data_IF_022226118071
#
_entry.id   IF_022226118071
#
_cell.length_a   1.000
_cell.length_b   1.000
_cell.length_c   1.000
_cell.angle_alpha   90.00
_cell.angle_beta   90.00
_cell.angle_gamma   90.00
#
_symmetry.space_group_name_H-M   'P 1'
#
loop_
_entity.id
_entity.type
_entity.pdbx_description
1 polymer ?
#
# COMPACT_ATOMS: atom_id res chain seq x y z
N UNK A 1 -74.30 38.30 -18.24
CA UNK A 1 -74.91 39.35 -17.13
C UNK A 1 -73.46 39.91 -16.44
N UNK A 2 -72.59 40.95 -16.61
CA UNK A 2 -72.78 42.23 -16.17
C UNK A 2 -72.15 41.86 -14.59
N UNK A 3 -70.92 42.27 -13.89
CA UNK A 3 -70.99 43.56 -13.84
C UNK A 3 -69.60 44.14 -13.58
N UNK A 4 -69.22 45.29 -13.95
CA UNK A 4 -67.75 46.18 -13.62
C UNK A 4 -68.26 46.87 -12.13
N UNK A 5 -67.04 47.40 -11.91
CA UNK A 5 -66.25 48.02 -11.06
C UNK A 5 -64.76 48.38 -10.80
N UNK A 6 -64.70 49.65 -11.54
CA UNK A 6 -63.33 50.34 -11.35
C UNK A 6 -63.49 50.61 -9.42
N UNK A 7 -62.06 50.97 -9.54
CA UNK A 7 -62.12 51.96 -8.18
C UNK A 7 -60.42 52.33 -8.55
N UNK A 8 -60.40 53.58 -8.68
CA UNK A 8 -59.20 54.62 -8.42
C UNK A 8 -58.43 54.47 -6.50
N UNK A 9 -57.29 54.47 -6.53
CA UNK A 9 -56.42 54.60 -5.74
C UNK A 9 -55.30 55.61 -5.88
N UNK A 10 -55.32 56.75 -5.68
CA UNK A 10 -53.84 57.26 -5.32
C UNK A 10 -52.83 56.61 -4.72
N UNK A 11 -51.78 56.97 -5.96
CA UNK A 11 -50.04 56.93 -5.73
C UNK A 11 -50.09 57.97 -4.52
N UNK A 12 -49.57 57.33 -3.40
CA UNK A 12 -48.61 58.66 -2.44
C UNK A 12 -47.20 58.25 -2.04
N UNK A 13 -46.16 58.72 -2.94
CA UNK A 13 -44.92 58.79 -2.84
C UNK A 13 -44.76 59.05 -1.24
N UNK A 14 -44.29 58.23 -0.59
CA UNK A 14 -43.22 58.74 0.66
C UNK A 14 -42.23 59.57 0.78
N UNK A 15 -42.13 60.73 1.50
CA UNK A 15 -40.84 61.89 1.46
C UNK A 15 -39.43 60.89 1.53
N UNK A 16 -38.51 61.72 0.65
CA UNK A 16 -37.54 61.47 0.90
C UNK A 16 -36.66 62.06 1.48
N UNK A 17 -36.33 61.47 3.04
CA UNK A 17 -35.63 62.01 3.85
C UNK A 17 -34.18 62.31 3.42
N UNK A 18 -33.34 63.28 2.87
CA UNK A 18 -32.43 63.54 2.76
C UNK A 18 -31.36 63.73 4.10
N UNK A 19 -30.76 62.31 4.60
CA UNK A 19 -29.50 62.11 5.55
C UNK A 19 -28.55 63.40 5.56
N UNK A 20 -28.35 64.31 7.23
CA UNK A 20 -27.65 65.15 6.56
C UNK A 20 -26.42 64.97 6.54
N UNK A 21 -25.38 65.68 6.55
CA UNK A 21 -23.54 65.37 6.03
C UNK A 21 -23.21 65.09 7.30
N UNK A 22 -23.70 65.50 8.50
CA UNK A 22 -23.46 65.67 10.05
C UNK A 22 -23.69 64.29 10.67
N UNK A 23 -24.86 63.47 9.93
CA UNK A 23 -24.76 62.60 10.63
C UNK A 23 -24.29 61.08 10.17
N UNK A 24 -23.83 61.41 8.75
CA UNK A 24 -22.29 60.29 8.16
C UNK A 24 -21.37 60.62 9.06
N UNK A 25 -20.72 61.79 9.31
CA UNK A 25 -19.59 61.59 10.00
C UNK A 25 -19.44 61.15 11.33
N UNK A 26 -20.84 61.01 12.08
CA UNK A 26 -20.85 60.32 13.34
C UNK A 26 -21.01 58.73 13.49
N UNK A 27 -21.42 58.18 11.97
CA UNK A 27 -21.26 57.08 12.01
C UNK A 27 -19.81 56.65 11.52
N UNK A 28 -19.07 56.87 10.56
CA UNK A 28 -17.99 57.17 10.22
C UNK A 28 -16.92 56.70 11.42
N UNK A 29 -17.09 57.74 12.53
CA UNK A 29 -16.31 58.16 13.98
C UNK A 29 -16.21 56.26 14.85
N UNK A 30 -17.55 56.10 14.67
CA UNK A 30 -17.77 54.53 15.51
C UNK A 30 -17.08 53.00 15.24
N UNK A 31 -16.97 53.42 13.80
CA UNK A 31 -16.50 52.51 13.10
C UNK A 31 -14.78 51.64 13.34
N UNK A 32 -13.92 52.81 14.11
CA UNK A 32 -12.49 53.00 13.68
C UNK A 32 -12.00 52.44 15.26
N UNK A 33 -12.95 51.87 16.15
CA UNK A 33 -12.25 50.95 16.96
C UNK A 33 -12.62 49.72 17.68
N UNK A 34 -12.53 49.18 16.39
CA UNK A 34 -12.75 47.35 16.78
C UNK A 34 -11.27 47.92 17.48
N UNK A 35 -11.67 46.70 18.19
CA UNK A 35 -10.40 46.26 19.04
C UNK A 35 -9.70 45.28 17.75
N UNK A 36 -8.30 45.16 17.22
CA UNK A 36 -7.83 44.47 16.96
C UNK A 36 -7.06 43.44 17.72
N UNK A 37 -7.98 42.48 18.52
CA UNK A 37 -7.29 41.42 19.10
C UNK A 37 -6.65 41.21 18.43
N UNK A 38 -5.09 41.13 18.75
CA UNK A 38 -3.78 40.20 18.20
C UNK A 38 -4.77 38.73 18.30
N UNK A 39 -4.97 37.98 17.44
CA UNK A 39 -4.84 36.08 17.34
C UNK A 39 -4.02 36.18 17.86
N UNK A 40 -4.01 35.66 19.01
CA UNK A 40 -2.48 35.18 19.97
C UNK A 40 -2.71 33.29 19.14
N UNK A 41 -1.92 33.71 17.99
CA UNK A 41 -1.39 32.26 17.63
C UNK A 41 -1.25 31.07 18.82
N UNK A 42 -2.13 30.64 19.01
CA UNK A 42 -2.07 29.08 20.01
C UNK A 42 -0.68 28.37 19.57
N UNK A 43 0.23 28.28 20.10
CA UNK A 43 1.14 27.29 19.84
C UNK A 43 0.81 25.70 19.05
N UNK A 44 1.09 25.11 18.08
CA UNK A 44 0.63 24.13 17.89
C UNK A 44 0.59 23.00 18.98
N UNK A 45 0.17 22.19 19.03
CA UNK A 45 0.27 21.27 20.47
C UNK A 45 0.62 19.50 19.47
N UNK A 46 1.71 19.07 20.27
CA UNK A 46 2.38 17.82 19.54
C UNK A 46 1.56 16.84 20.57
N UNK A 47 0.82 15.74 19.68
CA UNK A 47 -0.62 14.90 20.16
C UNK A 47 0.20 13.55 20.41
N UNK A 48 1.58 12.86 19.12
CA UNK A 48 1.86 11.83 19.13
C UNK A 48 3.14 12.22 18.49
N UNK A 49 4.60 11.29 18.19
CA UNK A 49 5.48 11.00 17.90
C UNK A 49 5.75 9.18 17.34
N UNK A 50 5.54 9.28 15.81
CA UNK A 50 5.75 7.61 15.80
C UNK A 50 7.39 7.91 14.52
N UNK A 51 7.83 6.98 14.78
CA UNK A 51 9.32 6.52 13.88
C UNK A 51 9.03 4.93 12.96
N UNK A 52 9.23 4.36 12.03
CA UNK A 52 8.84 3.45 11.37
C UNK A 52 10.11 3.32 10.45
N UNK A 53 11.27 2.64 11.60
CA UNK A 53 12.76 2.72 10.12
C UNK A 53 12.49 1.23 9.60
N UNK A 54 12.88 1.36 8.11
CA UNK A 54 12.88 0.55 7.41
C UNK A 54 14.31 0.23 6.39
N UNK A 55 14.89 -0.78 5.84
CA UNK A 55 15.77 -0.78 4.95
C UNK A 55 15.21 0.36 3.51
N UNK A 56 14.30 0.12 3.44
CA UNK A 56 14.16 1.35 1.76
C UNK A 56 13.91 3.22 2.44
N UNK A 57 13.37 2.78 3.60
CA UNK A 57 13.27 4.57 4.01
C UNK A 57 12.45 4.58 5.89
N UNK A 58 13.40 5.60 6.66
CA UNK A 58 12.46 5.95 7.40
C UNK A 58 12.20 6.42 7.63
N UNK A 59 10.55 6.72 7.96
CA UNK A 59 9.96 7.54 8.06
C UNK A 59 9.36 8.16 9.84
N UNK A 60 9.60 9.48 10.31
CA UNK A 60 9.53 10.06 11.20
C UNK A 60 8.24 10.76 11.27
N UNK A 61 7.09 10.58 12.22
CA UNK A 61 5.40 11.48 11.69
C UNK A 61 5.51 12.44 13.29
N UNK A 62 5.32 13.41 13.25
CA UNK A 62 4.88 13.92 14.17
C UNK A 62 3.10 14.16 14.08
N UNK A 63 2.08 14.40 14.97
CA UNK A 63 0.80 14.35 14.78
C UNK A 63 0.77 15.48 15.60
N UNK A 64 -0.28 16.58 14.95
CA UNK A 64 -0.56 17.82 15.59
C UNK A 64 -1.99 18.00 15.67
N UNK A 65 -2.13 18.93 16.22
CA UNK A 65 -3.41 19.38 16.47
C UNK A 65 -4.32 20.73 15.70
N UNK A 66 -3.22 20.81 15.11
CA UNK A 66 -3.18 21.89 13.79
C UNK A 66 -1.92 21.36 12.74
N UNK A 67 -2.08 22.17 11.76
CA UNK A 67 -1.28 22.47 10.31
C UNK A 67 -0.33 23.58 10.80
N UNK A 68 0.94 22.93 10.23
CA UNK A 68 2.56 23.76 10.84
C UNK A 68 3.31 23.57 9.33
N UNK A 69 3.75 24.81 9.43
CA UNK A 69 4.62 25.12 8.69
C UNK A 69 6.41 24.18 8.84
N UNK A 70 7.25 23.83 8.06
CA UNK A 70 8.59 23.30 8.57
C UNK A 70 9.24 23.40 6.94
N UNK A 71 10.48 24.12 7.63
CA UNK A 71 11.79 24.17 6.21
C UNK A 71 12.75 23.10 6.78
N UNK A 72 13.66 22.53 5.50
CA UNK A 72 14.56 21.40 6.02
C UNK A 72 15.65 21.88 4.88
N UNK A 73 16.81 21.27 5.88
CA UNK A 73 18.02 21.38 4.56
C UNK A 73 19.12 20.04 5.43
N UNK A 74 19.20 19.91 4.05
CA UNK A 74 20.99 18.90 4.49
C UNK A 74 22.11 19.46 4.01
N UNK A 75 23.08 18.59 4.71
CA UNK A 75 24.48 19.13 5.15
C UNK A 75 25.26 18.02 4.92
N UNK A 76 26.08 18.05 3.84
CA UNK A 76 26.65 16.59 3.38
C UNK A 76 28.11 16.67 4.36
N UNK A 77 28.62 17.15 5.44
CA UNK A 77 29.69 16.76 5.92
C UNK A 77 29.64 17.12 7.43
N UNK A 78 29.36 16.71 8.81
CA UNK A 78 28.87 15.34 8.44
C UNK A 78 27.52 15.14 7.98
N UNK A 79 26.79 14.01 7.35
CA UNK A 79 25.07 14.04 7.24
C UNK A 79 24.48 14.75 8.29
N UNK A 80 23.51 15.43 8.25
CA UNK A 80 22.36 15.75 8.39
C UNK A 80 21.82 16.31 7.93
N UNK A 81 20.13 16.67 8.54
CA UNK A 81 18.95 16.74 7.93
C UNK A 81 18.58 17.74 9.34
N UNK A 82 18.70 18.61 9.12
CA UNK A 82 17.73 20.37 9.80
C UNK A 82 16.63 20.67 9.35
N UNK A 83 16.06 20.42 10.12
CA UNK A 83 14.59 20.75 10.32
C UNK A 83 14.03 21.88 11.33
N UNK A 84 13.48 22.95 10.72
CA UNK A 84 12.57 24.27 11.60
C UNK A 84 11.61 23.96 11.43
N UNK A 85 10.82 23.73 12.52
CA UNK A 85 8.85 23.51 12.75
C UNK A 85 8.84 25.11 13.05
N UNK A 86 7.87 26.04 12.22
CA UNK A 86 7.27 26.66 12.88
C UNK A 86 5.61 26.73 13.67
N UNK A 87 5.35 27.47 14.54
CA UNK A 87 4.23 27.54 15.85
C UNK A 87 3.90 26.19 16.34
N UNK A 88 5.64 25.93 17.13
CA UNK A 88 5.79 24.83 18.27
C UNK A 88 6.65 25.56 18.86
N UNK A 89 6.18 24.98 19.78
CA UNK A 89 7.36 25.32 21.10
C UNK A 89 8.04 23.72 21.59
N UNK A 90 8.87 23.89 22.43
CA UNK A 90 9.52 22.84 22.64
C UNK A 90 8.97 21.76 23.89
N UNK A 91 8.79 20.75 23.83
CA UNK A 91 7.44 20.01 24.48
C UNK A 91 8.17 18.49 25.55
N UNK A 92 7.40 17.84 26.00
CA UNK A 92 8.19 16.59 26.66
C UNK A 92 7.90 15.59 25.26
N UNK A 93 6.68 15.76 24.42
CA UNK A 93 6.41 14.42 23.31
C UNK A 93 7.77 15.13 22.17
N UNK A 94 8.20 16.08 21.90
CA UNK A 94 9.57 16.20 21.29
C UNK A 94 10.70 15.47 22.04
N UNK A 95 10.87 15.31 22.90
CA UNK A 95 12.31 14.96 23.62
C UNK A 95 11.95 13.52 24.03
N UNK A 96 10.46 12.84 23.43
CA UNK A 96 10.39 11.33 23.22
C UNK A 96 10.54 11.07 21.94
N UNK A 97 10.64 11.77 20.98
CA UNK A 97 11.32 11.39 19.48
C UNK A 97 12.92 11.15 19.99
N UNK A 98 13.67 12.02 20.69
CA UNK A 98 14.84 11.08 21.00
C UNK A 98 15.26 10.07 20.98
N UNK A 99 14.35 9.52 21.91
CA UNK A 99 14.21 8.01 23.15
C UNK A 99 13.69 7.00 21.63
N UNK A 100 12.76 7.53 20.65
CA UNK A 100 12.51 6.74 19.31
C UNK A 100 13.30 6.50 18.47
N UNK A 101 14.20 7.31 18.35
CA UNK A 101 15.39 6.39 17.06
C UNK A 101 15.93 5.22 17.61
N UNK A 102 15.74 4.20 16.82
CA UNK A 102 16.34 3.05 17.72
C UNK A 102 18.37 3.02 16.84
N UNK A 103 18.68 2.40 17.69
CA UNK A 103 20.07 2.04 17.58
C UNK A 103 20.55 2.24 16.19
N UNK A 104 19.51 0.70 15.70
CA UNK A 104 19.29 -0.37 14.66
C UNK A 104 18.99 0.79 13.41
N UNK A 105 18.11 1.80 13.40
CA UNK A 105 17.78 2.61 12.46
C UNK A 105 18.67 2.71 10.94
N UNK A 106 18.66 2.49 9.42
CA UNK A 106 19.04 2.19 8.76
C UNK A 106 19.95 4.06 8.32
N UNK A 107 19.07 4.82 8.49
CA UNK A 107 19.51 6.27 8.20
C UNK A 107 19.67 6.97 8.82
N UNK A 108 19.30 7.30 10.51
CA UNK A 108 19.35 8.22 11.50
C UNK A 108 20.08 7.23 12.70
N UNK A 109 21.34 8.48 13.20
CA UNK A 109 22.17 7.88 14.03
C UNK A 109 21.89 8.67 15.25
N UNK A 110 21.11 9.50 14.99
CA UNK A 110 21.20 10.38 16.33
C UNK A 110 20.30 11.41 16.41
N UNK A 111 18.91 12.20 17.33
CA UNK A 111 18.28 13.55 16.98
C UNK A 111 18.92 13.94 17.82
N UNK A 112 18.73 15.35 17.44
CA UNK A 112 18.49 16.39 18.69
C UNK A 112 17.62 17.43 18.33
N UNK A 113 17.07 18.14 19.88
CA UNK A 113 15.57 18.95 19.32
C UNK A 113 15.94 20.04 20.50
N UNK A 114 16.19 21.30 20.01
CA UNK A 114 16.48 22.74 20.71
C UNK A 114 15.08 23.65 19.86
N UNK A 115 14.78 24.69 20.88
CA UNK A 115 14.58 25.90 20.47
C UNK A 115 15.25 26.78 20.08
N UNK A 116 14.83 26.90 18.17
CA UNK A 116 15.56 27.95 17.56
C UNK A 116 15.24 29.00 18.12
N UNK A 117 14.26 29.47 17.99
CA UNK A 117 13.61 31.08 17.82
C UNK A 117 11.99 30.74 18.91
N UNK A 118 11.65 31.97 19.25
CA UNK A 118 10.15 31.94 19.69
C UNK A 118 9.39 31.38 18.39
N UNK A 119 8.69 30.54 18.96
CA UNK A 119 7.51 29.61 18.22
C UNK A 119 8.25 28.82 17.22
N UNK A 120 9.61 28.50 17.14
CA UNK A 120 10.37 27.65 16.12
C UNK A 120 11.01 26.58 17.07
N UNK A 121 11.18 25.42 16.69
CA UNK A 121 11.41 24.54 17.10
C UNK A 121 12.46 23.88 15.78
N UNK A 122 13.95 23.70 16.42
CA UNK A 122 14.77 23.00 14.90
C UNK A 122 15.22 21.52 15.89
N UNK A 123 14.76 20.22 14.90
CA UNK A 123 15.15 19.20 15.25
C UNK A 123 16.79 18.99 14.04
N UNK A 124 17.22 18.16 14.99
CA UNK A 124 18.69 17.97 13.70
C UNK A 124 19.17 16.73 14.15
N UNK A 125 18.80 15.61 12.70
CA UNK A 125 18.95 14.25 12.47
C UNK A 125 20.72 14.48 12.20
N UNK A 126 21.16 13.60 12.92
CA UNK A 126 22.45 13.28 12.58
C UNK A 126 22.15 11.74 11.89
N UNK A 127 23.10 11.55 10.91
CA UNK A 127 22.70 10.76 9.68
C UNK A 127 23.83 9.59 9.62
N UNK A 128 23.83 7.89 9.33
CA UNK A 128 24.52 7.45 9.03
C UNK A 128 24.88 7.28 7.31
N UNK A 129 24.15 8.25 6.87
CA UNK A 129 24.50 8.00 5.03
C UNK A 129 23.48 9.06 4.30
N UNK A 130 24.26 9.52 3.72
CA UNK A 130 23.32 10.73 2.55
C UNK A 130 22.03 10.25 2.24
N UNK A 131 21.29 11.33 2.40
CA UNK A 131 19.41 10.57 2.03
C UNK A 131 19.13 11.73 0.93
N UNK A 132 17.94 11.74 0.14
CA UNK A 132 16.75 12.36 -0.35
C UNK A 132 15.81 12.53 0.36
N UNK A 133 15.70 13.59 1.39
CA UNK A 133 14.55 13.49 2.51
C UNK A 133 13.11 14.11 1.64
N UNK A 134 12.06 13.97 1.83
CA UNK A 134 11.15 14.60 1.53
C UNK A 134 9.97 15.07 3.08
N UNK A 135 9.56 15.98 3.00
CA UNK A 135 9.11 16.88 3.79
C UNK A 135 7.81 17.11 3.83
N UNK A 136 6.70 16.47 4.49
CA UNK A 136 5.21 17.01 3.53
C UNK A 136 3.86 17.31 4.80
N UNK A 137 3.64 17.75 4.62
CA UNK A 137 1.98 18.09 6.36
C UNK A 137 1.13 16.97 5.26
N UNK A 138 0.09 15.73 6.09
CA UNK A 138 -0.92 15.45 6.10
C UNK A 138 -2.37 15.85 6.71
N UNK A 139 -3.33 16.35 5.99
CA UNK A 139 -4.74 16.27 6.70
C UNK A 139 -5.46 15.41 7.49
N UNK A 140 -5.83 15.89 8.42
CA UNK A 140 -6.81 14.96 9.39
C UNK A 140 -7.20 13.86 8.42
N UNK A 141 -7.09 12.49 8.62
CA UNK A 141 -7.80 11.34 7.72
C UNK A 141 -7.89 10.13 9.22
N UNK A 142 -8.83 9.26 8.81
CA UNK A 142 -9.49 8.44 10.10
C UNK A 142 -9.37 8.50 11.24
N UNK A 143 -8.46 7.96 12.22
CA UNK A 143 -8.42 9.09 13.71
C UNK A 143 -7.16 9.68 13.71
N UNK A 144 -6.47 9.83 12.32
CA UNK A 144 -5.39 10.82 12.67
C UNK A 144 -5.21 12.09 12.23
N UNK A 145 -5.00 13.09 13.27
CA UNK A 145 -5.02 14.54 12.78
C UNK A 145 -4.40 15.23 11.58
N UNK A 146 -3.69 16.34 11.97
CA UNK A 146 -2.47 16.86 11.29
C UNK A 146 -1.39 15.99 11.86
N UNK A 147 -0.70 15.84 10.11
CA UNK A 147 1.03 14.97 10.43
C UNK A 147 1.68 15.75 9.73
N UNK A 148 3.20 16.42 10.29
CA UNK A 148 4.27 16.62 9.60
C UNK A 148 4.77 15.00 9.29
N UNK A 149 5.55 14.87 8.21
CA UNK A 149 6.13 13.67 7.92
C UNK A 149 7.61 13.55 7.44
N UNK A 150 8.30 13.16 7.93
CA UNK A 150 9.75 13.24 7.48
C UNK A 150 10.18 11.98 6.66
N UNK A 151 10.38 11.47 5.66
CA UNK A 151 10.93 10.37 4.79
C UNK A 151 12.21 10.32 4.50
N UNK A 152 12.71 9.23 5.17
CA UNK A 152 14.42 9.47 5.09
C UNK A 152 14.95 8.63 4.10
N UNK A 153 15.17 8.62 2.85
CA UNK A 153 15.10 7.57 1.65
C UNK A 153 16.83 7.77 1.41
N UNK A 154 17.15 6.64 1.18
CA UNK A 154 18.66 6.62 0.52
C UNK A 154 18.70 7.17 -0.51
N UNK A 155 20.19 8.14 -0.65
CA UNK A 155 20.52 8.94 -2.32
C UNK A 155 20.85 8.21 -3.45
N UNK A 156 20.97 6.86 -3.17
CA UNK A 156 21.08 5.48 -4.30
C UNK A 156 20.00 4.49 -3.72
N UNK A 157 19.13 4.37 -4.43
CA UNK A 157 18.01 3.34 -4.34
C UNK A 157 18.61 2.10 -4.54
N UNK A 158 18.55 1.07 -3.74
CA UNK A 158 18.78 0.38 -3.64
C UNK A 158 18.05 -0.77 -4.65
N UNK A 159 18.83 -1.47 -5.32
CA UNK A 159 17.53 -2.37 -6.42
C UNK A 159 16.89 -3.66 -6.07
N UNK A 160 15.90 -4.37 -5.82
CA UNK A 160 15.26 -5.09 -5.13
C UNK A 160 15.59 -6.40 -5.83
N UNK A 161 15.80 -6.50 -7.45
CA UNK A 161 16.25 -7.24 -8.02
C UNK A 161 17.46 -8.38 -7.48
N UNK A 162 18.65 -7.06 -7.21
CA UNK A 162 19.53 -7.79 -6.89
C UNK A 162 19.96 -8.41 -5.49
N UNK A 163 18.81 -7.36 -4.46
CA UNK A 163 18.52 -8.16 -3.03
C UNK A 163 18.02 -9.46 -2.94
N UNK A 164 17.38 -9.83 -3.87
CA UNK A 164 16.29 -10.48 -3.96
C UNK A 164 17.61 -12.11 -4.45
N UNK A 165 18.11 -11.71 -5.41
CA UNK A 165 19.41 -12.78 -5.54
C UNK A 165 20.19 -13.12 -4.73
N UNK A 166 20.38 -11.98 -3.96
CA UNK A 166 21.56 -12.17 -3.01
C UNK A 166 21.20 -13.14 -2.16
N UNK A 167 20.09 -12.47 -1.72
CA UNK A 167 19.32 -13.21 -0.20
C UNK A 167 18.83 -14.43 -0.44
N UNK A 168 18.14 -14.83 -1.71
CA UNK A 168 18.11 -16.49 -2.28
C UNK A 168 19.20 -16.96 -3.34
N UNK A 169 20.56 -17.36 -2.96
CA UNK A 169 21.25 -17.86 -3.85
C UNK A 169 21.18 -19.16 -4.16
N UNK A 170 20.00 -19.61 -4.44
CA UNK A 170 19.50 -20.85 -5.61
C UNK A 170 20.37 -20.89 -6.89
N UNK A 171 21.49 -21.75 -6.97
CA UNK A 171 22.15 -21.91 -8.04
C UNK A 171 21.65 -21.12 -9.37
N UNK A 172 21.72 -20.40 -9.47
CA UNK A 172 21.49 -19.62 -10.92
C UNK A 172 23.21 -20.60 -11.41
N UNK A 173 22.51 -21.77 -12.70
CA UNK A 173 23.39 -22.54 -12.96
C UNK A 173 23.86 -21.62 -13.91
N UNK A 174 24.62 -21.96 -14.62
CA UNK A 174 25.69 -21.14 -15.80
C UNK A 174 24.54 -20.15 -16.69
N UNK A 175 24.24 -18.97 -16.95
CA UNK A 175 23.56 -18.27 -18.17
C UNK A 175 23.23 -19.36 -19.24
N UNK A 176 22.44 -19.94 -19.89
CA UNK A 176 22.02 -20.81 -20.60
C UNK A 176 22.22 -20.34 -21.71
N UNK A 177 22.24 -18.88 -21.75
CA UNK A 177 22.73 -17.95 -23.13
C UNK A 177 24.16 -18.65 -23.31
N UNK A 178 24.84 -18.05 -22.07
CA UNK A 178 25.88 -17.85 -22.15
C UNK A 178 26.64 -19.55 -22.94
N UNK A 179 26.09 -20.42 -22.03
CA UNK A 179 26.54 -21.72 -23.09
C UNK A 179 25.90 -22.07 -24.31
N UNK A 180 25.21 -21.89 -24.39
CA UNK A 180 24.57 -21.75 -26.06
C UNK A 180 25.56 -21.27 -27.06
N UNK A 181 25.75 -19.55 -26.58
CA UNK A 181 26.97 -18.74 -27.27
C UNK A 181 28.32 -19.72 -27.21
N UNK A 182 29.03 -19.98 -25.96
CA UNK A 182 29.92 -20.88 -26.47
C UNK A 182 29.67 -21.95 -27.10
N UNK A 183 29.01 -22.76 -27.41
CA UNK A 183 28.66 -23.76 -28.34
C UNK A 183 28.87 -23.65 -29.60
N UNK A 184 28.10 -22.53 -29.77
CA UNK A 184 28.14 -21.93 -31.20
C UNK A 184 29.00 -21.40 -32.03
N UNK A 185 30.23 -20.65 -30.84
CA UNK A 185 31.37 -20.52 -31.11
C UNK A 185 32.28 -21.60 -31.01
N UNK A 186 31.96 -22.66 -30.95
CA UNK A 186 33.03 -24.18 -30.98
C UNK A 186 32.94 -24.93 -32.34
N UNK A 187 31.39 -24.38 -32.92
CA UNK A 187 31.03 -25.50 -33.52
C UNK A 187 30.18 -25.04 -34.74
N UNK A 188 30.91 -24.32 -36.06
CA UNK A 188 30.14 -23.64 -37.06
C UNK A 188 29.65 -24.52 -38.04
N UNK A 189 29.27 -25.83 -37.48
CA UNK A 189 28.56 -26.54 -38.99
C UNK A 189 27.74 -27.30 -38.59
N UNK A 190 26.78 -26.83 -38.86
CA UNK A 190 25.60 -27.55 -39.25
C UNK A 190 24.76 -28.34 -38.75
N UNK A 191 23.07 -28.42 -38.39
CA UNK A 191 22.26 -29.16 -38.10
C UNK A 191 20.93 -29.06 -38.43
N UNK A 192 20.24 -29.53 -38.92
CA UNK A 192 19.25 -29.69 -40.05
C UNK A 192 17.80 -30.21 -39.12
N UNK A 193 16.72 -29.52 -39.93
CA UNK A 193 15.75 -29.32 -38.78
C UNK A 193 15.25 -31.34 -39.27
N UNK A 194 14.39 -31.75 -38.32
CA UNK A 194 13.66 -32.73 -38.43
C UNK A 194 12.49 -32.56 -37.59
N UNK A 195 11.27 -32.80 -37.97
CA UNK A 195 9.75 -33.28 -37.69
C UNK A 195 9.80 -33.18 -36.38
N UNK A 196 8.31 -32.79 -36.00
CA UNK A 196 7.48 -33.43 -34.92
C UNK A 196 6.40 -34.33 -34.81
N UNK A 197 6.28 -34.60 -33.88
CA UNK A 197 4.96 -35.80 -34.13
C UNK A 197 4.13 -35.58 -33.36
N UNK A 198 2.66 -36.27 -33.42
CA UNK A 198 1.21 -36.02 -33.09
C UNK A 198 1.00 -36.76 -32.06
N UNK A 199 0.57 -35.93 -31.58
CA UNK A 199 -0.47 -36.47 -30.41
C UNK A 199 -1.78 -37.36 -30.67
N UNK A 200 -1.86 -38.57 -29.54
CA UNK A 200 -3.33 -39.15 -29.61
C UNK A 200 -4.16 -38.37 -28.30
N UNK A 201 -5.50 -38.20 -28.77
CA UNK A 201 -6.20 -37.94 -27.79
C UNK A 201 -6.88 -39.40 -26.74
N UNK A 202 -6.96 -39.22 -25.80
CA UNK A 202 -7.83 -40.04 -24.69
C UNK A 202 -8.04 -39.90 -23.65
N UNK A 203 -8.89 -39.16 -22.77
CA UNK A 203 -9.15 -39.23 -21.50
C UNK A 203 -10.14 -40.12 -20.74
N UNK A 204 -9.78 -40.43 -19.75
CA UNK A 204 -11.00 -41.23 -18.89
C UNK A 204 -10.75 -40.63 -17.23
N UNK A 205 -11.55 -40.74 -16.63
CA UNK A 205 -11.16 -39.81 -15.39
C UNK A 205 -11.41 -40.81 -14.56
N UNK A 206 -10.25 -41.05 -13.47
CA UNK A 206 -10.00 -41.46 -12.48
C UNK A 206 -10.04 -40.72 -10.98
N UNK A 207 -10.94 -41.02 -9.92
CA UNK A 207 -10.60 -40.35 -8.91
C UNK A 207 -9.59 -41.40 -7.97
N UNK A 208 -8.80 -40.26 -7.28
CA UNK A 208 -7.54 -40.76 -6.90
C UNK A 208 -7.37 -39.61 -5.53
N UNK A 209 -7.11 -40.07 -4.34
CA UNK A 209 -6.66 -39.36 -3.42
C UNK A 209 -5.50 -38.02 -3.36
N UNK A 210 -5.83 -37.26 -2.65
CA UNK A 210 -5.08 -35.77 -3.00
C UNK A 210 -3.32 -36.23 -2.01
N UNK A 211 -2.77 -36.67 -2.99
CA UNK A 211 -1.13 -36.10 -2.97
C UNK A 211 -0.79 -34.65 -3.17
N UNK A 212 -0.39 -34.01 -2.47
CA UNK A 212 0.31 -32.60 -2.92
C UNK A 212 1.37 -33.23 -3.63
N UNK A 213 1.35 -32.80 -5.37
CA UNK A 213 2.13 -32.89 -6.09
C UNK A 213 3.17 -31.89 -6.34
N UNK A 214 4.58 -32.02 -5.62
CA UNK A 214 4.93 -30.78 -5.94
C UNK A 214 5.89 -30.35 -7.19
N UNK A 215 5.49 -28.80 -7.33
CA UNK A 215 5.65 -28.42 -8.30
C UNK A 215 7.58 -29.03 -8.94
N UNK A 216 7.57 -30.01 -10.01
CA UNK A 216 8.63 -30.25 -10.36
C UNK A 216 8.99 -29.60 -11.70
N UNK A 217 10.21 -28.68 -11.32
CA UNK A 217 11.41 -28.58 -11.99
C UNK A 217 11.72 -28.53 -13.05
N UNK A 218 11.18 -28.73 -14.12
CA UNK A 218 12.02 -29.22 -15.07
C UNK A 218 13.85 -28.53 -15.70
N UNK A 219 14.26 -29.40 -16.09
CA UNK A 219 15.83 -28.74 -16.60
C UNK A 219 15.13 -27.78 -17.54
N UNK A 220 15.92 -26.32 -17.60
CA UNK A 220 15.62 -25.12 -18.49
C UNK A 220 14.43 -24.50 -17.84
N UNK A 221 13.89 -24.40 -17.02
CA UNK A 221 12.30 -23.66 -16.77
C UNK A 221 13.17 -22.87 -15.81
N UNK A 222 12.76 -21.64 -15.71
CA UNK A 222 13.28 -20.43 -15.27
C UNK A 222 12.23 -20.48 -14.00
N UNK A 223 13.04 -19.91 -12.50
CA UNK A 223 12.49 -19.67 -11.30
C UNK A 223 11.13 -19.05 -11.59
N UNK A 224 10.34 -19.49 -10.67
CA UNK A 224 8.89 -18.67 -11.02
C UNK A 224 9.08 -17.73 -9.67
N UNK A 225 8.65 -16.72 -9.84
CA UNK A 225 8.80 -15.41 -8.75
C UNK A 225 7.22 -14.98 -8.54
N UNK A 226 6.86 -15.11 -6.94
CA UNK A 226 5.55 -14.97 -6.71
C UNK A 226 6.10 -13.16 -5.59
N UNK A 227 5.40 -12.42 -6.06
CA UNK A 227 4.94 -10.96 -5.26
C UNK A 227 4.26 -11.05 -4.23
N UNK A 228 4.18 -11.21 -2.85
CA UNK A 228 3.52 -11.43 -1.77
C UNK A 228 3.20 -9.69 -1.43
N UNK A 229 2.24 -9.14 -1.01
CA UNK A 229 2.15 -7.83 -0.72
C UNK A 229 1.18 -8.11 0.37
N UNK A 230 1.69 -7.91 1.82
CA UNK A 230 0.81 -7.85 3.11
C UNK A 230 -0.13 -6.32 2.75
N UNK A 231 -0.77 -6.36 3.36
CA UNK A 231 -1.70 -5.31 3.34
C UNK A 231 -1.18 -4.39 4.58
N UNK A 232 -1.37 -3.13 4.34
CA UNK A 232 -1.31 -1.91 5.34
C UNK A 232 0.41 -1.98 5.66
N UNK A 233 0.87 -1.78 6.51
CA UNK A 233 1.75 -1.74 7.43
C UNK A 233 2.44 -0.05 7.78
N UNK A 234 3.15 0.20 8.46
CA UNK A 234 3.50 1.85 9.44
C UNK A 234 2.64 2.38 9.67
N UNK A 235 2.57 3.88 9.28
CA UNK A 235 1.01 4.73 9.92
C UNK A 235 -0.13 3.78 9.65
N UNK A 236 -0.19 3.19 8.72
CA UNK A 236 -1.86 2.17 8.07
C UNK A 236 -1.86 1.14 8.84
N UNK A 237 -2.70 1.10 10.00
CA UNK A 237 -3.35 -0.02 11.04
C UNK A 237 -3.58 -1.21 10.29
N UNK A 238 -4.30 -1.13 9.32
CA UNK A 238 -5.87 -1.63 8.33
C UNK A 238 -6.79 -1.76 9.44
N UNK A 239 -7.36 -3.03 9.66
CA UNK A 239 -8.65 -2.79 10.36
C UNK A 239 -8.01 -3.37 11.71
N UNK A 240 -8.93 -3.35 13.04
CA UNK A 240 -7.93 -3.06 14.23
C UNK A 240 -9.71 -4.08 15.20
N UNK A 241 -9.29 -5.31 15.35
CA UNK A 241 -10.18 -6.28 16.15
C UNK A 241 -10.39 -5.84 17.27
N UNK A 242 -11.55 -6.32 17.81
CA UNK A 242 -11.92 -5.94 19.21
C UNK A 242 -11.17 -6.28 20.10
N UNK A 243 -10.48 -6.91 20.46
CA UNK A 243 -9.13 -7.53 21.31
C UNK A 243 -8.10 -6.84 20.74
N UNK A 244 -8.26 -5.84 19.87
CA UNK A 244 -6.68 -4.70 19.74
C UNK A 244 -5.84 -5.38 18.72
N UNK A 245 -6.02 -6.54 17.46
CA UNK A 245 -5.35 -6.64 16.70
C UNK A 245 -5.48 -6.15 15.72
N UNK A 246 -4.24 -6.01 15.11
CA UNK A 246 -4.04 -4.86 13.91
C UNK A 246 -4.09 -6.16 12.59
N UNK A 247 -4.45 -5.66 11.66
CA UNK A 247 -4.92 -6.40 9.98
C UNK A 247 -2.76 -6.17 9.89
N UNK A 248 -2.42 -5.35 9.70
CA UNK A 248 -1.10 -5.33 9.03
C UNK A 248 -0.41 -6.39 9.74
N UNK A 249 -0.24 -6.68 11.06
CA UNK A 249 0.96 -7.71 11.66
C UNK A 249 0.29 -8.70 11.36
N UNK A 250 -1.03 -9.10 11.64
CA UNK A 250 -1.35 -10.64 10.77
C UNK A 250 -1.00 -10.77 9.63
N UNK A 251 -1.62 -9.96 8.62
CA UNK A 251 -0.93 -9.87 7.04
C UNK A 251 0.56 -10.58 7.09
N UNK A 252 1.00 -9.46 7.23
CA UNK A 252 3.11 -9.79 7.60
C UNK A 252 3.14 -11.45 7.82
N UNK A 253 2.55 -11.57 8.78
CA UNK A 253 3.33 -12.95 9.68
C UNK A 253 2.51 -13.98 8.52
N UNK A 254 1.43 -13.77 8.07
CA UNK A 254 0.90 -14.68 6.80
C UNK A 254 1.60 -15.19 5.85
N UNK A 255 2.23 -13.66 5.71
CA UNK A 255 3.03 -13.69 4.44
C UNK A 255 4.18 -14.06 4.48
N UNK A 256 5.10 -13.96 5.60
CA UNK A 256 6.16 -14.15 5.75
C UNK A 256 6.52 -15.90 6.14
N UNK A 257 5.27 -16.37 6.64
CA UNK A 257 5.48 -17.76 6.51
C UNK A 257 5.24 -18.39 5.24
N UNK A 258 4.52 -18.18 3.95
CA UNK A 258 3.89 -18.33 3.01
C UNK A 258 5.25 -18.31 1.89
N UNK A 259 6.16 -17.11 2.29
CA UNK A 259 7.36 -16.67 1.41
C UNK A 259 8.36 -17.79 2.34
N UNK A 260 8.80 -18.18 3.21
CA UNK A 260 9.20 -19.75 3.82
C UNK A 260 8.86 -20.74 3.09
N UNK A 261 7.47 -21.21 3.43
CA UNK A 261 7.01 -22.43 2.25
C UNK A 261 7.41 -22.40 0.63
N UNK A 262 7.33 -20.72 0.46
CA UNK A 262 8.00 -20.88 -1.27
C UNK A 262 8.97 -20.93 -1.67
N UNK A 263 9.94 -20.28 -0.39
CA UNK A 263 11.37 -20.06 -0.99
C UNK A 263 12.23 -21.88 -0.35
N UNK A 264 11.41 -23.08 0.25
CA UNK A 264 11.52 -24.15 0.52
C UNK A 264 10.77 -25.21 -0.89
N UNK A 265 10.12 -24.51 -2.11
CA UNK A 265 9.63 -24.95 -2.92
C UNK A 265 10.74 -24.79 -4.09
N UNK A 266 11.48 -26.37 -5.18
CA UNK A 266 11.87 -26.44 -6.12
C UNK A 266 11.42 -25.58 -6.95
N UNK A 267 12.32 -24.51 -7.60
CA UNK A 267 11.69 -23.64 -8.78
C UNK A 267 11.16 -22.54 -8.08
N UNK A 268 10.44 -21.99 -7.06
CA UNK A 268 9.66 -21.02 -6.73
C UNK A 268 10.46 -20.01 -5.48
N UNK A 269 10.16 -18.95 -5.87
CA UNK A 269 10.57 -18.10 -5.14
C UNK A 269 10.01 -16.82 -4.65
N UNK A 270 9.65 -16.16 -3.27
CA UNK A 270 8.78 -15.27 -2.83
C UNK A 270 9.75 -13.39 -2.61
N UNK A 271 8.73 -12.56 -3.02
CA UNK A 271 9.20 -11.92 -2.80
C UNK A 271 8.41 -10.79 -2.11
N UNK A 272 9.08 -10.28 -1.15
CA UNK A 272 7.49 -9.29 -0.53
C UNK A 272 7.81 -7.91 -0.69
N UNK A 273 6.29 -6.92 -0.61
CA UNK A 273 6.82 -5.95 -1.16
C UNK A 273 7.12 -5.21 0.49
N UNK A 274 6.44 -5.49 1.60
CA UNK A 274 7.13 -4.88 2.61
C UNK A 274 7.37 -6.24 3.65
N UNK A 275 8.67 -6.08 4.28
CA UNK A 275 9.16 -7.30 5.15
C UNK A 275 9.22 -7.13 6.32
N UNK A 276 8.69 -5.50 6.57
CA UNK A 276 8.21 -5.29 8.48
C UNK A 276 7.68 -4.51 8.58
N UNK A 277 7.09 -3.76 9.44
CA UNK A 277 5.67 -2.85 9.96
C UNK A 277 6.63 -1.17 9.25
N UNK A 278 6.14 -0.97 8.12
CA UNK A 278 6.42 0.92 7.34
C UNK A 278 5.70 0.61 6.18
N UNK A 279 5.17 1.46 5.79
CA UNK A 279 4.06 1.89 5.20
C UNK A 279 4.67 1.87 3.63
N UNK A 280 3.72 0.82 2.36
CA UNK A 280 4.15 1.06 0.80
C UNK A 280 2.80 1.64 0.53
N UNK A 281 3.12 2.87 -0.64
CA UNK A 281 2.26 2.64 -1.22
C UNK A 281 1.83 1.86 -2.35
N UNK A 282 0.13 1.98 -2.42
CA UNK A 282 -0.12 1.19 -3.27
C UNK A 282 0.38 1.32 -4.81
N UNK A 283 0.38 2.02 -5.18
CA UNK A 283 1.28 1.87 -6.53
C UNK A 283 2.61 1.69 -6.63
N UNK A 284 3.45 1.45 -5.37
CA UNK A 284 5.04 1.14 -4.83
C UNK A 284 4.95 0.00 -5.09
N UNK A 285 4.20 -0.87 -4.21
CA UNK A 285 3.68 -2.15 -4.36
C UNK A 285 3.59 -3.30 -5.51
N UNK A 286 2.90 -2.78 -6.42
CA UNK A 286 2.74 -2.68 -7.99
C UNK A 286 4.17 -2.67 -8.81
N UNK A 287 4.96 -1.79 -8.23
CA UNK A 287 6.11 -1.68 -8.86
C UNK A 287 7.15 -1.87 -8.35
N UNK A 288 7.16 -2.18 -7.75
CA UNK A 288 8.44 -3.83 -7.14
C UNK A 288 8.20 -4.54 -7.34
N UNK A 289 6.66 -5.42 -7.48
CA UNK A 289 6.82 -7.07 -7.57
C UNK A 289 6.96 -7.02 -9.23
N UNK A 290 6.85 -5.61 -10.12
CA UNK A 290 7.27 -5.39 -11.89
C UNK A 290 8.80 -5.60 -11.64
N UNK A 291 9.23 -4.86 -10.69
CA UNK A 291 10.87 -4.92 -10.89
C UNK A 291 11.61 -6.03 -10.36
N UNK A 292 11.31 -7.21 -9.75
CA UNK A 292 11.64 -8.33 -9.68
C UNK A 292 11.13 -9.49 -10.77
N UNK A 293 10.19 -8.72 -12.20
CA UNK A 293 9.83 -9.29 -12.36
C UNK A 293 9.15 -10.64 -11.84
N UNK A 294 8.28 -9.94 -11.12
CA UNK A 294 6.71 -11.25 -10.64
C UNK A 294 6.31 -12.08 -11.61
N UNK A 295 6.21 -13.24 -11.38
CA UNK A 295 4.86 -14.16 -12.17
C UNK A 295 3.60 -13.92 -11.81
N UNK A 296 3.30 -13.51 -10.86
CA UNK A 296 1.98 -13.43 -10.05
C UNK A 296 2.34 -12.94 -8.97
N UNK A 297 1.58 -11.88 -8.98
CA UNK A 297 1.35 -10.68 -7.17
C UNK A 297 -0.37 -11.37 -6.49
N UNK A 298 -0.02 -11.27 -5.34
CA UNK A 298 -0.79 -11.82 -3.93
C UNK A 298 -0.72 -10.65 -3.26
N UNK A 299 -1.88 -9.99 -2.88
CA UNK A 299 -2.40 -8.75 -1.61
C UNK A 299 -2.83 -10.14 -0.69
N UNK A 300 -2.43 -9.49 0.56
CA UNK A 300 -2.87 -10.59 1.78
C UNK A 300 -3.35 -9.37 2.29
N UNK A 301 -4.82 -9.40 3.13
CA UNK A 301 -5.70 -8.73 3.64
C UNK A 301 -6.16 -9.83 4.88
N UNK A 302 -6.96 -9.06 5.97
CA UNK A 302 -7.91 -9.74 6.99
C UNK A 302 -8.69 -8.51 7.91
N UNK A 303 -9.53 -7.97 6.78
CA UNK A 303 -9.98 -6.88 6.74
C UNK A 303 -11.39 -6.96 7.79
N UNK A 304 -11.86 -5.78 8.42
CA UNK A 304 -13.24 -5.42 9.15
C UNK A 304 -14.32 -5.64 7.96
N UNK A 305 -15.43 -6.27 8.44
CA UNK A 305 -16.61 -6.22 7.67
C UNK A 305 -17.97 -5.58 8.58
N UNK A 306 -18.86 -4.74 8.25
CA UNK A 306 -19.68 -3.92 8.66
C UNK A 306 -20.42 -4.70 9.34
N UNK A 307 -20.72 -5.97 9.10
CA UNK A 307 -21.55 -6.89 9.98
C UNK A 307 -19.77 -7.90 11.38
N UNK A 308 -20.17 -7.52 12.17
CA UNK A 308 -18.86 -8.89 13.07
C UNK A 308 -20.02 -9.54 13.16
N UNK A 309 -20.88 -10.04 12.72
CA UNK A 309 -20.97 -11.76 12.33
C UNK A 309 -20.59 -12.24 10.79
N UNK A 310 -20.01 -11.18 9.84
CA UNK A 310 -19.35 -11.70 9.26
C UNK A 310 -18.22 -12.43 9.32
N UNK A 311 -18.05 -13.15 8.58
CA UNK A 311 -16.49 -14.37 8.36
C UNK A 311 -16.12 -15.22 7.31
N UNK A 312 -15.35 -15.44 7.19
CA UNK A 312 -14.98 -16.41 5.82
C UNK A 312 -13.77 -15.77 5.02
N UNK A 313 -13.35 -16.75 3.82
CA UNK A 313 -12.40 -15.99 2.98
C UNK A 313 -13.01 -15.73 2.27
N UNK A 314 -12.26 -14.73 1.19
CA UNK A 314 -12.56 -14.18 -0.09
C UNK A 314 -11.82 -14.23 -1.18
N UNK A 315 -11.66 -14.33 -2.61
CA UNK A 315 -10.68 -13.91 -3.20
C UNK A 315 -11.57 -12.73 -4.07
N UNK A 316 -10.42 -12.07 -4.37
CA UNK A 316 -11.27 -10.81 -5.51
C UNK A 316 -10.46 -10.67 -6.81
N UNK A 317 -10.08 -10.20 -8.06
CA UNK A 317 -9.46 -9.68 -8.66
C UNK A 317 -9.94 -8.05 -9.38
N UNK A 318 -8.93 -7.70 -10.26
CA UNK A 318 -9.66 -6.59 -10.74
C UNK A 318 -10.68 -6.39 -11.14
N UNK A 319 -11.82 -5.35 -11.54
CA UNK A 319 -12.58 -4.91 -12.59
C UNK A 319 -12.24 -3.44 -13.45
N UNK A 320 -12.51 -3.61 -14.61
CA UNK A 320 -12.50 -1.83 -14.62
C UNK A 320 -13.88 -1.64 -15.15
N UNK A 321 -14.90 -2.79 -15.19
CA UNK A 321 -16.47 -2.12 -15.69
C UNK A 321 -17.14 -2.42 -14.25
N UNK A 322 -16.52 -2.14 -13.24
CA UNK A 322 -17.70 -1.93 -11.88
C UNK A 322 -17.12 -3.24 -11.37
N UNK A 323 -17.77 -3.30 -10.19
CA UNK A 323 -17.79 -4.26 -8.70
C UNK A 323 -18.95 -5.18 -8.87
N UNK A 324 -18.64 -6.73 -8.43
CA UNK A 324 -19.19 -7.74 -8.69
C UNK A 324 -20.48 -7.70 -7.35
N UNK A 325 -20.38 -6.95 -6.38
CA UNK A 325 -21.25 -6.70 -5.55
C UNK A 325 -21.23 -5.37 -4.60
N UNK A 326 -22.08 -5.09 -4.01
CA UNK A 326 -21.57 -3.43 -2.97
C UNK A 326 -20.88 -4.23 -2.34
N UNK A 327 -20.25 -5.21 -1.45
CA UNK A 327 -19.69 -5.31 -1.01
C UNK A 327 -18.09 -5.63 -1.19
N UNK A 328 -18.48 -5.50 -2.46
CA UNK A 328 -16.69 -5.86 -3.06
C UNK A 328 -16.64 -4.54 -3.09
N UNK A 329 -17.39 -3.60 -3.88
CA UNK A 329 -17.15 -1.84 -4.09
C UNK A 329 -16.35 -1.61 -2.54
N UNK A 330 -17.34 -1.33 -1.51
CA UNK A 330 -17.49 -0.87 -0.51
C UNK A 330 -15.63 -1.29 0.14
N UNK A 331 -15.17 -2.68 -0.52
CA UNK A 331 -13.96 -3.30 0.75
C UNK A 331 -13.00 -2.83 0.04
N UNK A 332 -13.03 -2.56 -1.79
CA UNK A 332 -12.08 -1.54 -2.77
C UNK A 332 -11.96 -0.20 -2.67
N UNK A 333 -13.27 0.85 -1.90
CA UNK A 333 -13.00 1.68 -1.79
C UNK A 333 -12.42 2.04 -0.59
N UNK A 334 -12.32 1.09 0.74
CA UNK A 334 -11.56 1.08 1.98
C UNK A 334 -10.52 0.85 1.11
N UNK A 335 -9.88 -0.13 0.91
CA UNK A 335 -8.41 -0.60 0.76
C UNK A 335 -7.43 0.30 -0.26
N UNK A 336 -8.53 1.27 -1.17
CA UNK A 336 -8.11 2.68 -2.10
C UNK A 336 -7.80 3.33 -1.27
N UNK A 337 -8.49 4.06 0.13
CA UNK A 337 -8.17 5.48 0.71
C UNK A 337 -6.83 4.76 1.73
N UNK A 338 -6.28 3.59 2.01
CA UNK A 338 -5.06 3.21 2.98
C UNK A 338 -3.80 4.03 2.47
N UNK A 339 -3.74 5.15 1.06
CA UNK A 339 -2.75 6.11 1.02
C UNK A 339 -2.89 6.98 1.75
N UNK A 340 -4.44 7.19 2.22
CA UNK A 340 -4.43 8.97 2.90
C UNK A 340 -4.46 8.54 4.16
N UNK A 341 -4.31 7.16 4.28
CA UNK A 341 -3.59 7.05 6.04
C UNK A 341 -2.77 6.60 6.46
N UNK A 342 -1.83 5.78 5.57
CA UNK A 342 -0.54 5.50 5.33
C UNK A 342 0.05 7.14 5.05
N UNK A 343 -0.06 7.81 4.40
CA UNK A 343 0.09 8.98 4.20
C UNK A 343 1.70 9.26 2.95
N UNK A 344 1.18 9.49 2.02
CA UNK A 344 1.69 9.83 0.50
C UNK A 344 1.76 11.27 0.25
N UNK A 345 3.01 11.68 -0.37
CA UNK A 345 3.85 13.12 -0.53
C UNK A 345 2.74 13.42 -2.08
N UNK A 346 1.61 13.99 -2.15
CA UNK A 346 0.69 14.36 -3.32
C UNK A 346 1.84 15.58 -3.91
N UNK A 347 2.27 15.91 -3.53
CA UNK A 347 3.32 17.17 -4.17
C UNK A 347 3.98 16.40 -5.13
N UNK A 348 4.81 15.84 -4.63
CA UNK A 348 5.58 14.76 -5.69
C UNK A 348 5.05 14.48 -6.77
N UNK A 349 5.23 15.23 -7.90
CA UNK A 349 4.50 14.90 -9.24
C UNK A 349 5.20 13.93 -9.93
N UNK A 350 5.05 12.64 -9.32
CA UNK A 350 5.96 10.79 -9.83
C UNK A 350 5.32 11.05 -11.54
N UNK A 351 5.83 10.73 -12.25
CA UNK A 351 5.38 10.95 -13.71
C UNK A 351 4.96 9.04 -13.57
N UNK A 352 5.06 8.48 -13.13
CA UNK A 352 5.22 7.05 -12.94
C UNK A 352 3.99 6.93 -12.38
N UNK A 353 3.18 7.84 -11.59
CA UNK A 353 2.25 7.73 -10.81
C UNK A 353 0.27 7.96 -11.67
N UNK A 354 1.34 8.97 -12.81
CA UNK A 354 0.14 9.31 -13.81
C UNK A 354 0.03 7.86 -14.56
N UNK A 355 1.15 7.24 -15.10
CA UNK A 355 1.35 6.15 -16.42
C UNK A 355 0.57 4.89 -15.35
N UNK A 356 0.49 4.43 -13.93
CA UNK A 356 -0.25 3.48 -13.77
C UNK A 356 -1.70 3.59 -13.20
N UNK A 357 -1.70 5.05 -13.42
CA UNK A 357 -3.15 4.97 -13.19
C UNK A 357 -4.12 5.16 -14.72
N UNK A 358 -3.22 5.13 -15.86
CA UNK A 358 -3.32 5.14 -17.83
C UNK A 358 -3.42 4.02 -17.90
N UNK A 359 -2.34 2.67 -17.63
CA UNK A 359 -2.34 1.41 -17.71
C UNK A 359 -3.01 0.28 -17.47
N UNK A 360 -4.59 0.61 -18.15
CA UNK A 360 -5.20 -0.19 -17.91
C UNK A 360 -4.52 -1.92 -18.06
N UNK A 361 -5.52 -2.58 -16.58
CA UNK A 361 -5.12 -3.86 -17.01
C UNK A 361 -5.55 -4.66 -18.35
N UNK A 362 -5.18 -5.39 -19.40
CA UNK A 362 -5.83 -5.92 -20.52
C UNK A 362 -6.31 -6.73 -19.89
N UNK A 363 -7.85 -7.59 -20.30
CA UNK A 363 -8.57 -8.21 -20.21
C UNK A 363 -8.39 -9.98 -20.32
N UNK A 364 -6.83 -10.06 -21.45
CA UNK A 364 -6.07 -11.09 -21.07
C UNK A 364 -5.44 -11.41 -19.30
N UNK A 365 -4.86 -10.36 -18.96
CA UNK A 365 -4.58 -10.09 -17.38
C UNK A 365 -5.71 -10.37 -16.76
N UNK A 366 -7.05 -9.93 -16.47
CA UNK A 366 -8.08 -10.03 -16.00
C UNK A 366 -8.72 -12.00 -15.65
N UNK A 367 -8.67 -12.36 -16.49
CA UNK A 367 -8.65 -13.83 -17.38
C UNK A 367 -7.61 -14.73 -16.44
N UNK A 368 -6.21 -14.40 -16.72
CA UNK A 368 -5.24 -14.87 -16.01
C UNK A 368 -5.61 -14.94 -14.19
N UNK A 369 -5.82 -13.87 -13.64
CA UNK A 369 -6.51 -13.26 -12.31
C UNK A 369 -7.32 -13.88 -11.83
N UNK A 370 -8.22 -13.98 -12.52
CA UNK A 370 -8.91 -15.21 -12.52
C UNK A 370 -9.33 -16.78 -12.29
N UNK A 371 -8.17 -17.02 -13.07
CA UNK A 371 -7.61 -18.48 -12.83
C UNK A 371 -7.49 -19.00 -11.50
N UNK A 372 -6.64 -17.69 -11.63
CA UNK A 372 -5.56 -17.97 -10.50
C UNK A 372 -6.44 -18.31 -8.91
N UNK A 373 -7.40 -16.85 -8.85
CA UNK A 373 -8.45 -16.52 -8.13
C UNK A 373 -9.27 -17.79 -7.52
N UNK A 374 -9.90 -18.45 -8.80
CA UNK A 374 -10.46 -19.80 -8.61
C UNK A 374 -9.96 -20.87 -8.23
N UNK A 375 -8.40 -20.65 -8.37
CA UNK A 375 -7.59 -22.29 -8.03
C UNK A 375 -7.70 -21.71 -6.26
N UNK A 376 -7.51 -20.48 -6.24
CA UNK A 376 -6.90 -20.14 -4.71
C UNK A 376 -8.19 -20.22 -3.57
N UNK A 377 -8.95 -19.85 -4.39
CA UNK A 377 -10.92 -19.41 -3.41
C UNK A 377 -10.92 -21.44 -3.43
N UNK A 378 -10.35 -22.19 -4.48
CA UNK A 378 -10.96 -23.43 -4.27
C UNK A 378 -10.08 -23.88 -2.78
N UNK A 379 -9.13 -23.89 -2.95
CA UNK A 379 -8.00 -24.25 -1.80
C UNK A 379 -8.52 -23.74 -0.57
N UNK A 380 -8.56 -22.30 -0.35
CA UNK A 380 -9.36 -21.39 0.82
C UNK A 380 -10.16 -22.48 1.93
N UNK A 381 -11.08 -23.39 0.72
CA UNK A 381 -12.30 -23.47 1.41
C UNK A 381 -11.84 -25.05 1.84
N UNK A 382 -10.71 -25.71 1.63
CA UNK A 382 -10.27 -26.78 2.41
C UNK A 382 -9.69 -26.45 3.71
N UNK A 383 -9.31 -25.55 3.95
CA UNK A 383 -8.72 -24.73 5.34
C UNK A 383 -9.87 -24.18 6.18
N UNK A 384 -10.93 -23.41 5.16
CA UNK A 384 -11.78 -22.21 6.22
C UNK A 384 -12.78 -22.13 5.67
N UNK A 385 -14.30 -22.01 5.87
CA UNK A 385 -15.43 -21.70 5.31
C UNK A 385 -15.08 -19.97 4.39
N UNK A 386 -15.73 -20.28 3.50
CA UNK A 386 -15.54 -19.06 2.40
C UNK A 386 -16.95 -18.06 3.05
N UNK A 387 -16.42 -16.77 2.65
CA UNK A 387 -17.60 -15.87 3.25
C UNK A 387 -18.56 -15.22 1.41
N UNK A 388 -17.77 -15.51 0.23
CA UNK A 388 -18.21 -16.01 -1.19
C UNK A 388 -18.09 -17.44 -1.66
N UNK A 389 -18.99 -17.78 -2.65
CA UNK A 389 -18.70 -19.56 -2.85
C UNK A 389 -18.18 -19.22 -4.18
N UNK A 390 -17.80 -17.79 -4.93
CA UNK A 390 -16.89 -17.47 -6.11
C UNK A 390 -16.24 -16.15 -6.01
N UNK A 391 -15.68 -16.11 -7.01
CA UNK A 391 -14.44 -14.86 -7.12
C UNK A 391 -15.31 -13.56 -7.01
N UNK A 392 -14.68 -12.72 -6.65
CA UNK A 392 -15.38 -11.27 -6.44
C UNK A 392 -14.55 -10.20 -7.32
N UNK A 393 -15.39 -8.85 -8.25
CA UNK A 393 -14.48 -8.17 -9.03
C UNK A 393 -14.84 -7.42 -8.05
N UNK A 394 -13.76 -6.12 -8.25
CA UNK A 394 -13.86 -4.98 -7.77
C UNK A 394 -12.12 -3.85 -8.48
N UNK A 395 -12.70 -2.42 -8.33
CA UNK A 395 -11.64 -1.17 -8.45
C UNK A 395 -10.27 -1.24 -7.61
N UNK A 396 -9.89 -2.68 -7.09
CA UNK A 396 -8.63 -2.29 -6.44
C UNK A 396 -7.49 -1.89 -6.86
N UNK A 397 -7.22 -0.59 -6.43
CA UNK A 397 -5.58 0.06 -6.54
C UNK A 397 -4.63 -0.71 -7.17
N UNK A 398 -4.30 -1.68 -5.80
CA UNK A 398 -3.52 -2.49 -5.93
C UNK A 398 -3.47 -3.49 -7.15
N UNK A 399 -4.01 -4.34 -7.88
CA UNK A 399 -4.14 -5.15 -8.37
C UNK A 399 -4.40 -4.36 -9.81
N UNK A 400 -3.85 -2.94 -10.32
CA UNK A 400 -3.34 -2.51 -11.46
C UNK A 400 -2.20 -3.17 -11.68
N UNK A 401 -2.28 -3.64 -12.33
CA UNK A 401 -0.61 -4.40 -12.68
C UNK A 401 -1.20 -4.96 -14.28
N UNK A 402 -0.50 -4.65 -15.22
CA UNK A 402 -1.21 -4.78 -16.43
C UNK A 402 -0.42 -6.32 -17.30
N UNK A 403 0.93 -6.66 -16.63
CA UNK A 403 1.90 -7.44 -16.80
C UNK A 403 1.76 -8.50 -15.77
N UNK A 404 1.18 -8.74 -14.87
CA UNK A 404 0.82 -10.03 -14.43
C UNK A 404 -0.54 -10.66 -14.03
N UNK A 405 -0.83 -11.69 -13.76
CA UNK A 405 -1.76 -12.18 -12.53
C UNK A 405 -1.88 -11.01 -11.24
N UNK A 406 -3.32 -10.79 -10.59
CA UNK A 406 -3.02 -10.67 -9.70
C UNK A 406 -4.30 -10.60 -8.83
N UNK A 407 -4.20 -10.94 -7.85
CA UNK A 407 -5.50 -11.40 -6.60
C UNK A 407 -5.62 -10.40 -5.31
N UNK A 408 -6.05 -10.13 -4.72
CA UNK A 408 -6.42 -9.74 -3.59
C UNK A 408 -7.31 -11.12 -2.44
N UNK A 409 -6.58 -11.31 -1.26
CA UNK A 409 -7.20 -12.66 -0.75
C UNK A 409 -7.31 -12.00 0.61
N UNK A 410 -8.83 -12.10 1.12
CA UNK A 410 -9.19 -11.77 2.49
C UNK A 410 -8.67 -13.36 2.62
N UNK A 411 -8.17 -13.63 4.20
CA UNK A 411 -7.92 -14.73 4.59
C UNK A 411 -8.99 -14.95 6.08
N UNK A 412 -9.64 -13.50 6.66
CA UNK A 412 -10.73 -13.91 7.36
C UNK A 412 -11.28 -12.12 7.86
N UNK A 413 -12.55 -12.42 8.76
CA UNK A 413 -12.49 -10.45 8.86
C UNK A 413 -12.21 -10.82 10.20
N UNK A 414 -11.14 -9.38 10.63
CA UNK A 414 -10.56 -9.48 11.73
C UNK A 414 -11.90 -8.53 12.81
N UNK A 415 -12.81 -8.04 12.50
CA UNK A 415 -13.83 -7.69 12.95
C UNK A 415 -14.84 -8.73 13.56
N UNK A 416 -14.87 -10.22 13.07
CA UNK A 416 -15.36 -11.46 13.78
C UNK A 416 -14.48 -11.79 14.93
N UNK A 417 -14.69 -11.64 16.17
CA UNK A 417 -14.13 -11.92 17.44
C UNK A 417 -13.88 -13.23 17.53
N UNK A 418 -14.29 -14.67 16.60
CA UNK A 418 -13.86 -15.97 16.34
C UNK A 418 -12.59 -15.88 15.66
N UNK A 419 -13.12 -15.01 14.60
CA UNK A 419 -11.84 -15.03 13.37
C UNK A 419 -10.47 -14.31 14.13
N UNK A 420 -11.03 -13.09 14.87
CA UNK A 420 -9.81 -12.20 15.47
C UNK A 420 -8.82 -13.29 16.06
N UNK A 421 -9.66 -14.31 16.68
CA UNK A 421 -8.76 -15.23 17.86
C UNK A 421 -7.45 -16.17 16.99
N UNK A 422 -8.49 -16.68 15.70
CA UNK A 422 -7.95 -17.62 14.83
C UNK A 422 -6.85 -16.87 13.95
N UNK A 423 -6.96 -15.69 13.67
CA UNK A 423 -6.00 -15.08 12.77
C UNK A 423 -5.23 -14.78 13.75
N UNK A 424 -5.05 -14.77 14.99
CA UNK A 424 -4.01 -14.46 16.46
C UNK A 424 -2.93 -15.95 16.23
N UNK A 425 -3.63 -16.97 15.86
CA UNK A 425 -2.87 -18.07 16.11
C UNK A 425 -2.11 -18.65 15.34
N UNK A 426 -0.69 -19.08 15.20
CA UNK A 426 0.57 -19.01 14.99
C UNK A 426 -0.07 -20.47 13.67
N UNK A 427 -0.88 -21.58 14.36
CA UNK A 427 -0.83 -22.61 13.52
C UNK A 427 -1.57 -22.70 12.36
N UNK A 428 -2.82 -21.34 12.59
CA UNK A 428 -4.08 -21.11 11.78
C UNK A 428 -3.98 -20.32 10.45
N UNK A 429 -2.62 -19.37 11.29
CA UNK A 429 -2.07 -18.59 9.97
C UNK A 429 -0.84 -19.48 8.98
N UNK A 430 -0.50 -20.85 9.70
CA UNK A 430 0.20 -21.75 8.89
C UNK A 430 -0.17 -22.49 8.13
N UNK A 431 -1.82 -22.62 8.51
CA UNK A 431 -2.94 -23.76 7.27
C UNK A 431 -3.04 -22.72 6.28
N UNK A 432 -3.34 -20.90 6.15
CA UNK A 432 -4.00 -20.44 5.16
C UNK A 432 -2.43 -20.28 4.48
N UNK A 433 -1.10 -19.84 5.20
CA UNK A 433 0.09 -20.39 4.16
C UNK A 433 0.19 -21.49 3.37
N UNK A 434 -0.24 -22.55 3.83
CA UNK A 434 -0.33 -23.56 3.39
C UNK A 434 -0.97 -23.73 2.18
N UNK A 435 -2.79 -23.26 2.20
CA UNK A 435 -3.30 -23.41 1.50
C UNK A 435 -2.89 -22.31 0.25
N UNK A 436 -2.28 -21.16 0.52
CA UNK A 436 -2.03 -20.14 -0.57
C UNK A 436 -0.51 -21.02 -1.34
N UNK A 437 -0.05 -21.52 -0.96
CA UNK A 437 1.23 -22.45 -1.76
C UNK A 437 0.60 -23.51 -2.62
N UNK A 438 -0.22 -24.25 -2.08
CA UNK A 438 -0.99 -25.51 -2.59
C UNK A 438 -1.79 -24.79 -4.17
N UNK A 439 -2.22 -23.38 -3.68
CA UNK A 439 -3.35 -22.52 -5.01
C UNK A 439 -1.85 -22.16 -5.94
N UNK A 440 -0.91 -21.99 -5.52
CA UNK A 440 -0.26 -20.98 -6.46
C UNK A 440 0.67 -22.29 -7.03
N UNK A 441 1.06 -23.48 -6.54
CA UNK A 441 1.65 -24.75 -7.37
C UNK A 441 0.65 -25.52 -7.66
N UNK A 442 -0.41 -25.87 -7.26
CA UNK A 442 -1.70 -25.84 -8.71
C UNK A 442 -1.53 -25.29 -9.95
N UNK A 443 -1.94 -23.89 -9.72
CA UNK A 443 -1.57 -22.78 -11.40
C UNK A 443 -0.92 -23.00 -12.06
N UNK A 444 0.15 -23.02 -11.99
CA UNK A 444 1.83 -23.33 -12.37
C UNK A 444 1.69 -24.58 -12.80
N UNK A 445 1.53 -25.58 -12.39
CA UNK A 445 1.65 -26.82 -12.56
C UNK A 445 0.72 -27.11 -13.88
N UNK A 446 -0.65 -26.73 -13.50
CA UNK A 446 -1.46 -26.71 -15.14
C UNK A 446 -0.98 -25.09 -16.00
N UNK A 447 -0.59 -24.21 -16.05
CA UNK A 447 -0.13 -23.04 -16.74
C UNK A 447 1.63 -23.10 -16.86
N UNK A 448 1.86 -24.32 -17.33
CA UNK A 448 3.71 -24.30 -17.50
C UNK A 448 4.45 -23.61 -18.67
N UNK A 449 3.24 -22.80 -19.33
CA UNK A 449 3.94 -21.79 -20.48
C UNK A 449 3.91 -20.43 -19.59
N UNK A 450 3.51 -20.34 -18.51
CA UNK A 450 3.13 -18.94 -18.05
C UNK A 450 4.95 -19.05 -16.96
N UNK A 451 4.99 -19.90 -16.78
CA UNK A 451 6.82 -20.27 -16.03
C UNK A 451 7.68 -20.61 -17.19
N UNK A 452 7.38 -20.14 -18.49
CA UNK A 452 8.27 -20.72 -19.69
C UNK A 452 8.61 -19.26 -19.76
N UNK A 453 8.03 -17.82 -20.24
CA UNK A 453 7.78 -16.73 -20.82
C UNK A 453 8.74 -15.70 -20.36
N UNK A 454 10.09 -15.40 -20.24
CA UNK A 454 10.86 -15.12 -19.87
C UNK A 454 12.27 -14.37 -20.85
#
# INVERSE_FOLDING_TARGET
>A
MAHRFASDRDEVSPPTRALSRRRLLGAASTLLLLPIIPRIAMAARLLAVRTWPAEEYTRVTLELDSELKAEHFTLDTPHRMVVDIQGIDISPGLNELVRKVRTDDPYISSLRVAQNRPNVVRIVFDLKQAIAPQVFTLKPAGDYKFRLVLDFYPKVAQDPLAALLKNNPQKIDEDPLAQILADIGRNPKGTSMASLPVLPSSIAPSSSSRSITPYKQERGRRVVTIALDPGHGGEDPGAIGKGGTREKDVVLSIAQRLKAKIDATPGMRAYLTRDGDYFVPLHVRVEKARRVKADLFISIHADAYVRPTAGGSSVYVLSSSGASSTSARWLADKENAADLIGGINLNVQDPRLAKVLLDLSTSAQIKDSTTVAQTMLGELKNVYRLHKPQVEHAGFAVLKAPDMPSILVETAFISNPDEERMLRNAADQDKFAVALLVGISRYFSANPHVASIG
#
